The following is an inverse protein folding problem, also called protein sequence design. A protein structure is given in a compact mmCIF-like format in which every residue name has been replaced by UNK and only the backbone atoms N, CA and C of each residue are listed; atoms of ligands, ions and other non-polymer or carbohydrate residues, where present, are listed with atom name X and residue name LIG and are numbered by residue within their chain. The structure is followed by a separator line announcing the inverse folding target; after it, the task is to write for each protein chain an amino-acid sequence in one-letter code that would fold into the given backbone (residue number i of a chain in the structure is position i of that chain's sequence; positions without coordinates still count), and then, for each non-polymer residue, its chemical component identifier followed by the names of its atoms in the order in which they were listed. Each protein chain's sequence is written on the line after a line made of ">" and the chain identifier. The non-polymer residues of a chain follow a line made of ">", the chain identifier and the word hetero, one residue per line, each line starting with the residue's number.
data_IF_413052685907
#
_entry.id   IF_413052685907
#
_cell.length_a   1.000
_cell.length_b   1.000
_cell.length_c   1.000
_cell.angle_alpha   90.00
_cell.angle_beta   90.00
_cell.angle_gamma   90.00
#
_symmetry.space_group_name_H-M   'P 1'
#
loop_
_entity.id
_entity.type
_entity.pdbx_description
1 polymer ?
#
# COMPACT_ATOMS: atom_id res chain seq x y z
N UNK A 1 -65.41 -44.38 -72.44
CA UNK A 1 -65.75 -43.21 -71.46
C UNK A 1 -64.98 -42.82 -70.31
N UNK A 2 -64.74 -41.92 -69.88
CA UNK A 2 -64.61 -41.63 -69.09
C UNK A 2 -62.98 -40.82 -68.87
N UNK A 3 -63.03 -39.30 -69.17
CA UNK A 3 -61.80 -38.38 -69.57
C UNK A 3 -61.06 -38.21 -68.19
N UNK A 4 -59.44 -38.32 -68.41
CA UNK A 4 -58.44 -37.82 -67.42
C UNK A 4 -58.61 -36.48 -67.00
N UNK A 5 -58.56 -35.92 -65.71
CA UNK A 5 -58.10 -34.41 -65.79
C UNK A 5 -57.23 -34.21 -65.14
N UNK A 6 -56.53 -32.97 -66.05
CA UNK A 6 -55.64 -32.45 -65.56
C UNK A 6 -55.64 -31.63 -64.43
N UNK A 7 -54.75 -31.75 -64.07
CA UNK A 7 -54.26 -30.89 -62.18
C UNK A 7 -52.99 -29.86 -63.31
N UNK A 8 -53.40 -28.71 -62.29
CA UNK A 8 -52.27 -27.71 -62.85
C UNK A 8 -50.84 -27.54 -61.69
N UNK A 9 -49.48 -27.56 -61.96
CA UNK A 9 -47.98 -27.92 -61.55
C UNK A 9 -47.75 -26.58 -60.46
N UNK A 10 -48.18 -26.88 -59.40
CA UNK A 10 -47.69 -24.98 -58.32
C UNK A 10 -46.24 -24.85 -58.61
N UNK A 11 -45.86 -24.08 -59.09
CA UNK A 11 -44.37 -23.85 -59.03
C UNK A 11 -44.20 -23.15 -57.53
N UNK A 12 -43.40 -24.14 -56.93
CA UNK A 12 -42.30 -23.66 -55.50
C UNK A 12 -41.27 -23.19 -56.08
N UNK A 13 -41.84 -21.45 -55.04
CA UNK A 13 -41.01 -20.50 -55.31
C UNK A 13 -39.31 -20.98 -54.11
N UNK A 14 -38.46 -21.05 -53.92
CA UNK A 14 -37.62 -21.11 -52.63
C UNK A 14 -36.94 -19.86 -52.97
N UNK A 15 -37.51 -19.37 -51.52
CA UNK A 15 -36.70 -18.36 -51.09
C UNK A 15 -35.64 -18.76 -50.27
N UNK A 16 -34.87 -18.72 -50.72
CA UNK A 16 -33.05 -19.39 -50.04
C UNK A 16 -33.29 -17.54 -48.96
N UNK A 17 -33.21 -17.90 -47.84
CA UNK A 17 -32.73 -16.89 -47.09
C UNK A 17 -31.45 -16.67 -46.58
N UNK A 18 -31.02 -15.67 -46.56
CA UNK A 18 -29.09 -15.78 -46.46
C UNK A 18 -29.03 -15.65 -44.85
N UNK A 19 -28.86 -16.45 -44.18
CA UNK A 19 -28.86 -16.13 -42.96
C UNK A 19 -27.02 -15.32 -42.84
N UNK A 20 -26.51 -14.52 -42.83
CA UNK A 20 -25.34 -13.86 -42.79
C UNK A 20 -24.87 -14.42 -41.15
N UNK A 21 -24.05 -14.96 -41.06
CA UNK A 21 -23.60 -14.71 -39.42
C UNK A 21 -22.89 -13.09 -39.03
N UNK A 22 -23.69 -12.48 -38.04
CA UNK A 22 -23.25 -11.07 -37.70
C UNK A 22 -21.69 -11.69 -36.55
N UNK A 23 -20.86 -11.77 -37.40
CA UNK A 23 -19.67 -11.77 -36.21
C UNK A 23 -19.99 -11.05 -35.25
N UNK A 24 -20.30 -10.71 -33.96
CA UNK A 24 -19.62 -9.77 -33.37
C UNK A 24 -18.69 -9.98 -32.40
N UNK A 25 -17.79 -9.18 -33.11
CA UNK A 25 -16.38 -9.05 -32.74
C UNK A 25 -16.74 -8.19 -31.22
N UNK A 26 -16.33 -8.98 -30.55
CA UNK A 26 -16.51 -8.62 -28.90
C UNK A 26 -15.04 -7.86 -28.48
N UNK A 27 -15.12 -6.69 -29.09
CA UNK A 27 -13.98 -6.17 -28.36
C UNK A 27 -13.78 -6.17 -27.22
N UNK A 28 -12.48 -6.48 -26.73
CA UNK A 28 -12.05 -6.70 -25.26
C UNK A 28 -11.97 -5.19 -24.71
N UNK A 29 -13.22 -4.71 -23.42
CA UNK A 29 -13.55 -3.59 -22.61
C UNK A 29 -12.34 -3.13 -22.21
N UNK A 30 -11.59 -1.98 -23.27
CA UNK A 30 -10.32 -1.72 -22.80
C UNK A 30 -10.88 -0.95 -21.14
N UNK A 31 -10.11 -1.70 -20.16
CA UNK A 31 -10.08 -1.40 -18.69
C UNK A 31 -8.99 0.25 -18.92
N UNK A 32 -10.31 0.97 -18.65
CA UNK A 32 -9.98 2.21 -18.59
C UNK A 32 -8.55 2.34 -17.32
N UNK A 33 -7.63 2.75 -17.42
CA UNK A 33 -6.41 2.81 -16.58
C UNK A 33 -7.22 3.64 -15.83
N UNK A 34 -6.84 3.57 -14.19
CA UNK A 34 -7.16 4.62 -13.36
C UNK A 34 -6.64 5.70 -13.39
N UNK A 35 -5.73 6.16 -14.06
CA UNK A 35 -5.20 7.75 -14.05
C UNK A 35 -6.27 8.65 -14.94
N UNK A 36 -7.28 7.61 -15.69
CA UNK A 36 -8.35 8.72 -16.61
C UNK A 36 -9.55 8.83 -15.68
N UNK A 37 -9.80 7.71 -15.36
CA UNK A 37 -11.03 7.63 -14.01
C UNK A 37 -10.55 8.47 -12.68
N UNK A 38 -9.22 9.30 -12.36
CA UNK A 38 -8.79 10.24 -11.37
C UNK A 38 -9.01 11.08 -12.28
N UNK A 39 -8.18 11.43 -13.17
CA UNK A 39 -8.24 12.59 -13.87
C UNK A 39 -9.51 13.20 -14.50
N UNK A 40 -10.64 12.71 -14.79
CA UNK A 40 -12.47 12.51 -14.84
C UNK A 40 -12.65 13.29 -13.58
N UNK A 41 -12.49 12.76 -12.83
CA UNK A 41 -13.05 12.81 -11.13
C UNK A 41 -12.43 13.83 -10.31
N UNK A 42 -11.28 14.47 -11.47
CA UNK A 42 -10.63 15.59 -10.65
C UNK A 42 -10.39 15.16 -9.21
N UNK A 43 -9.93 14.22 -8.40
CA UNK A 43 -10.26 13.87 -7.12
C UNK A 43 -9.00 12.34 -7.06
N UNK A 44 -8.16 12.37 -6.34
CA UNK A 44 -6.84 11.57 -6.29
C UNK A 44 -7.19 10.93 -4.49
N UNK A 45 -8.06 9.60 -4.37
CA UNK A 45 -8.62 9.21 -3.24
C UNK A 45 -6.82 8.06 -2.71
N UNK A 46 -6.54 8.70 -1.44
CA UNK A 46 -5.25 7.94 -1.22
C UNK A 46 -5.86 7.43 0.61
N UNK A 47 -4.88 5.97 0.60
CA UNK A 47 -4.88 5.02 1.89
C UNK A 47 -3.77 5.45 2.57
N UNK A 48 -4.09 6.53 3.94
CA UNK A 48 -2.62 7.01 4.55
C UNK A 48 -3.10 6.64 5.92
N UNK A 49 -1.82 6.07 6.77
CA UNK A 49 -2.00 6.08 7.76
C UNK A 49 -2.02 7.18 8.94
N UNK A 50 -2.82 7.34 10.11
CA UNK A 50 -3.43 8.42 11.01
C UNK A 50 -2.56 7.97 12.67
N UNK A 51 -1.75 6.78 12.63
CA UNK A 51 -1.37 5.86 13.88
C UNK A 51 0.04 5.87 13.93
N UNK A 52 0.68 6.18 12.89
CA UNK A 52 2.02 5.76 12.68
C UNK A 52 2.96 7.26 12.67
N UNK A 53 3.50 7.96 13.25
CA UNK A 53 4.12 9.30 13.14
C UNK A 53 5.70 8.63 13.06
N UNK A 54 6.20 9.45 11.97
CA UNK A 54 6.36 10.86 11.44
C UNK A 54 5.70 10.32 10.39
N UNK A 55 5.08 9.47 9.82
CA UNK A 55 5.03 9.26 8.43
C UNK A 55 3.21 9.23 8.34
N UNK A 56 2.03 9.09 9.14
CA UNK A 56 1.16 9.66 9.47
C UNK A 56 0.57 9.96 10.89
N UNK A 57 -0.20 10.82 11.42
CA UNK A 57 -0.62 11.33 12.31
C UNK A 57 -1.80 12.19 12.45
N UNK A 58 -2.80 12.42 13.44
CA UNK A 58 -3.68 13.53 13.44
C UNK A 58 -2.32 14.62 14.59
N UNK A 59 -2.51 15.87 13.67
CA UNK A 59 -2.05 16.94 14.63
C UNK A 59 -3.29 17.49 15.57
N UNK A 60 -2.22 18.42 16.31
CA UNK A 60 -3.33 19.24 16.95
C UNK A 60 -4.42 20.28 16.42
N UNK A 61 -4.12 20.46 15.32
CA UNK A 61 -5.66 21.00 14.90
C UNK A 61 -6.66 19.93 14.01
N UNK A 62 -6.16 18.31 14.23
CA UNK A 62 -7.15 17.56 14.27
C UNK A 62 -6.88 17.05 12.73
N UNK A 63 -5.98 17.96 11.60
CA UNK A 63 -5.85 17.09 10.48
C UNK A 63 -4.71 16.40 10.06
N UNK A 64 -4.78 16.08 8.94
CA UNK A 64 -3.75 14.42 9.09
C UNK A 64 -2.96 15.26 8.89
N UNK A 65 -1.26 14.87 9.26
CA UNK A 65 -0.15 15.49 9.38
C UNK A 65 0.87 14.04 9.17
N UNK A 66 1.98 13.92 7.85
CA UNK A 66 3.10 13.30 8.37
C UNK A 66 3.84 13.60 7.04
N UNK A 67 4.77 12.15 6.87
CA UNK A 67 5.81 12.16 5.81
C UNK A 67 4.83 11.46 4.26
N UNK A 68 3.99 10.83 4.39
CA UNK A 68 2.96 10.16 3.82
C UNK A 68 1.58 11.09 3.85
N UNK A 69 1.37 11.67 4.37
CA UNK A 69 0.26 12.98 3.57
C UNK A 69 0.97 13.57 3.19
N UNK A 70 2.28 14.31 3.25
CA UNK A 70 2.70 15.55 1.96
C UNK A 70 3.01 14.64 0.95
N UNK A 71 3.47 13.55 0.83
CA UNK A 71 3.65 12.73 -0.26
C UNK A 71 2.68 12.90 -1.21
N UNK A 72 1.42 11.86 -0.52
CA UNK A 72 0.10 11.98 -1.05
C UNK A 72 -0.43 13.42 -1.81
N UNK A 73 -0.23 14.41 -1.06
CA UNK A 73 -0.16 16.05 -1.51
C UNK A 73 0.58 16.26 -2.97
N UNK A 74 2.05 15.66 -2.71
CA UNK A 74 2.76 16.06 -4.07
C UNK A 74 2.21 15.18 -5.34
N UNK A 75 1.93 14.48 -5.22
CA UNK A 75 1.00 13.20 -6.26
C UNK A 75 -0.50 13.63 -7.06
N UNK A 76 -1.48 14.35 -5.68
CA UNK A 76 -2.56 14.90 -6.53
C UNK A 76 -2.30 16.12 -7.21
N UNK A 77 -1.19 16.73 -6.79
CA UNK A 77 -0.61 18.37 -7.37
C UNK A 77 0.20 17.99 -8.33
N UNK A 78 0.98 17.01 -8.62
CA UNK A 78 1.25 16.58 -10.06
C UNK A 78 0.77 15.83 -11.01
N UNK A 79 -0.79 15.94 -10.86
CA UNK A 79 -1.55 14.96 -11.47
C UNK A 79 -3.13 16.41 -11.63
N UNK A 80 -2.56 17.14 -11.20
CA UNK A 80 -3.62 18.36 -11.06
C UNK A 80 -5.15 18.25 -10.71
N UNK A 81 -4.85 17.38 -9.51
CA UNK A 81 -6.41 16.72 -9.09
C UNK A 81 -6.57 17.07 -7.50
N UNK A 82 -7.69 17.02 -6.77
CA UNK A 82 -7.75 17.43 -5.23
C UNK A 82 -7.21 16.00 -4.71
N UNK A 83 -6.85 16.09 -3.21
CA UNK A 83 -6.47 15.11 -2.59
C UNK A 83 -7.82 14.85 -1.72
N UNK A 84 -7.97 13.54 -1.92
CA UNK A 84 -8.67 12.99 -0.87
C UNK A 84 -8.16 11.41 0.38
N UNK A 85 -7.96 11.96 1.21
CA UNK A 85 -7.26 11.17 2.45
C UNK A 85 -8.33 10.07 2.70
N UNK A 86 -8.07 8.65 2.97
CA UNK A 86 -8.85 7.99 3.45
C UNK A 86 -7.80 7.38 4.41
N UNK A 87 -8.19 7.29 5.73
CA UNK A 87 -7.46 6.63 6.70
C UNK A 87 -7.74 5.22 6.88
N UNK A 88 -6.31 4.51 7.01
CA UNK A 88 -6.00 2.73 6.93
C UNK A 88 -5.37 2.15 7.67
N UNK A 89 -5.57 1.30 8.41
CA UNK A 89 -4.58 0.13 9.26
C UNK A 89 -3.95 -0.51 8.59
N UNK A 90 -2.58 -0.75 8.94
CA UNK A 90 -1.85 -1.67 8.37
C UNK A 90 -2.20 -3.02 7.80
N UNK A 91 -3.65 -3.83 8.54
CA UNK A 91 -4.52 -4.70 7.53
C UNK A 91 -5.05 -4.39 6.24
N UNK A 92 -5.53 -3.02 6.48
CA UNK A 92 -6.36 -2.95 5.25
C UNK A 92 -6.31 -2.66 4.17
N UNK A 93 -4.74 -2.30 4.29
CA UNK A 93 -4.29 -1.36 3.08
C UNK A 93 -4.20 -1.75 1.41
N UNK A 94 -4.11 -3.12 1.55
CA UNK A 94 -3.95 -3.82 0.23
C UNK A 94 -5.94 -3.83 0.09
N UNK A 95 -6.96 -4.47 0.86
CA UNK A 95 -7.98 -4.67 0.48
C UNK A 95 -8.61 -3.44 0.12
N UNK A 96 -8.33 -1.76 0.53
CA UNK A 96 -8.47 -0.63 0.52
C UNK A 96 -8.66 -0.55 -1.40
N UNK A 97 -7.26 -1.10 -1.80
CA UNK A 97 -6.86 -1.03 -3.02
C UNK A 97 -7.57 -1.77 -4.36
N UNK A 98 -7.61 -3.34 -3.65
CA UNK A 98 -8.49 -4.09 -4.50
C UNK A 98 -9.73 -4.22 -4.72
N UNK A 99 -10.51 -3.36 -3.33
CA UNK A 99 -12.13 -3.04 -3.58
C UNK A 99 -12.11 -1.50 -4.14
N UNK A 100 -11.24 -0.96 -4.95
CA UNK A 100 -11.69 0.23 -5.24
C UNK A 100 -11.48 1.51 -4.22
N UNK A 101 -12.02 1.02 -3.54
CA UNK A 101 -12.41 2.25 -1.79
C UNK A 101 -11.01 3.37 -2.08
N UNK A 102 -10.07 2.95 -2.70
CA UNK A 102 -8.41 4.44 -2.89
C UNK A 102 -7.82 3.65 -4.26
N UNK A 103 -7.33 4.82 -4.55
CA UNK A 103 -6.34 5.30 -5.78
C UNK A 103 -5.41 4.76 -5.83
N UNK A 104 -4.61 5.52 -4.27
CA UNK A 104 -2.99 4.86 -4.38
C UNK A 104 -3.21 4.50 -3.00
N UNK A 105 -2.21 3.44 -2.61
CA UNK A 105 -1.86 3.16 -0.96
C UNK A 105 -0.39 3.50 -0.67
N UNK A 106 -0.74 4.92 0.19
CA UNK A 106 0.91 5.33 0.27
C UNK A 106 1.02 5.67 2.37
N UNK A 107 1.42 4.39 2.97
CA UNK A 107 1.02 3.96 3.98
C UNK A 107 2.72 3.16 4.65
N UNK A 108 3.41 3.80 4.35
CA UNK A 108 4.85 3.15 4.67
C UNK A 108 5.41 1.73 4.17
N UNK A 109 4.78 1.95 3.07
CA UNK A 109 3.94 0.15 2.31
C UNK A 109 5.52 -0.53 2.07
N UNK A 110 6.06 -1.69 2.69
CA UNK A 110 7.18 -1.79 2.41
C UNK A 110 6.47 -3.34 1.24
N UNK A 111 7.23 -3.62 0.41
CA UNK A 111 7.70 -4.85 -0.52
C UNK A 111 7.79 -5.81 -0.08
N UNK A 112 6.88 -6.98 -0.55
CA UNK A 112 7.01 -8.62 -0.45
C UNK A 112 6.54 -9.01 -1.71
N UNK A 113 7.11 -10.51 -1.70
CA UNK A 113 6.49 -10.98 -2.91
C UNK A 113 5.43 -11.54 -3.24
N UNK A 114 4.50 -11.73 -2.15
CA UNK A 114 2.79 -11.93 -1.92
C UNK A 114 2.35 -10.72 -2.20
N UNK A 115 2.79 -9.76 -1.89
CA UNK A 115 2.06 -8.48 -2.35
C UNK A 115 1.73 -8.05 -3.36
N UNK A 116 3.50 -8.15 -4.30
CA UNK A 116 3.45 -7.93 -5.49
C UNK A 116 2.53 -8.79 -6.40
N UNK A 117 2.10 -9.95 -6.21
CA UNK A 117 1.27 -10.70 -7.01
C UNK A 117 0.22 -10.17 -7.07
N UNK A 118 -0.55 -9.07 -5.89
CA UNK A 118 -1.95 -8.77 -5.87
C UNK A 118 -1.47 -7.20 -6.61
N UNK A 119 -0.90 -6.62 -6.28
CA UNK A 119 -0.63 -5.23 -6.21
C UNK A 119 0.81 -4.34 -6.89
N UNK A 120 0.51 -3.22 -7.71
CA UNK A 120 1.56 -2.72 -8.38
C UNK A 120 2.57 -1.91 -6.96
N UNK A 121 3.82 -1.36 -7.18
CA UNK A 121 4.85 -0.23 -6.59
C UNK A 121 5.29 0.34 -7.20
N UNK A 122 4.80 1.50 -6.80
CA UNK A 122 5.87 2.74 -7.50
C UNK A 122 7.85 2.10 -7.22
N UNK A 123 8.39 3.29 -7.50
CA UNK A 123 9.68 3.32 -7.28
C UNK A 123 9.73 3.95 -5.36
N UNK A 124 10.72 3.59 -4.83
CA UNK A 124 10.98 3.82 -2.94
C UNK A 124 10.57 5.74 -3.15
N UNK A 125 10.06 5.62 -2.39
CA UNK A 125 9.87 7.28 -1.98
C UNK A 125 10.87 7.53 -0.70
N UNK A 126 10.55 6.56 0.41
CA UNK A 126 11.09 7.07 1.79
C UNK A 126 12.33 5.62 1.96
N UNK A 127 13.41 6.10 2.72
CA UNK A 127 13.90 4.53 3.45
C UNK A 127 13.64 4.15 4.65
N UNK A 128 13.45 3.00 4.62
CA UNK A 128 12.68 1.97 5.89
C UNK A 128 13.38 0.80 6.17
N UNK A 129 13.40 0.38 7.16
CA UNK A 129 13.64 -0.89 7.67
C UNK A 129 12.84 -1.06 8.94
N UNK A 130 12.80 -2.46 8.47
CA UNK A 130 11.68 -2.96 9.77
C UNK A 130 12.57 -3.93 10.75
N UNK A 131 12.74 -3.71 12.37
CA UNK A 131 13.28 -4.51 13.13
C UNK A 131 12.10 -4.20 14.45
N UNK A 132 13.38 -5.54 15.13
CA UNK A 132 13.00 -5.43 16.61
C UNK A 132 13.69 -4.43 17.89
N UNK A 133 12.83 -3.84 18.35
CA UNK A 133 13.22 -2.69 19.22
C UNK A 133 12.88 -2.95 20.46
N UNK A 134 13.73 -3.62 21.88
CA UNK A 134 13.71 -2.49 22.99
C UNK A 134 15.00 -2.49 24.16
N UNK A 135 14.19 -2.52 25.56
CA UNK A 135 14.76 -2.00 26.35
C UNK A 135 16.47 -1.98 26.11
N UNK A 136 17.79 -1.54 27.13
CA UNK A 136 19.06 -1.87 26.89
C UNK A 136 19.19 -3.48 27.28
N UNK A 137 18.92 -3.43 28.52
CA UNK A 137 18.65 -4.15 29.32
C UNK A 137 18.45 -5.61 28.65
N UNK A 138 17.66 -5.62 27.54
CA UNK A 138 17.05 -6.73 26.84
C UNK A 138 17.78 -7.35 25.98
N UNK A 139 18.83 -8.11 26.31
CA UNK A 139 19.62 -8.80 25.07
C UNK A 139 19.27 -9.61 24.33
N UNK A 140 19.01 -9.39 23.29
CA UNK A 140 18.32 -10.01 21.62
C UNK A 140 19.38 -9.68 20.36
N UNK A 141 19.58 -10.59 19.48
CA UNK A 141 20.62 -9.81 18.30
C UNK A 141 19.86 -10.80 17.31
N UNK A 142 19.21 -11.63 17.37
CA UNK A 142 18.48 -12.37 16.65
C UNK A 142 17.14 -13.20 16.58
N UNK A 143 16.15 -14.14 15.67
CA UNK A 143 15.37 -14.58 16.29
C UNK A 143 15.31 -15.48 17.15
N UNK A 144 16.10 -15.94 17.04
CA UNK A 144 15.96 -17.07 18.11
C UNK A 144 15.94 -17.05 19.40
N UNK A 145 16.65 -15.77 19.91
CA UNK A 145 16.52 -14.69 21.18
C UNK A 145 15.35 -14.50 21.52
N UNK A 146 14.30 -14.61 20.72
CA UNK A 146 13.01 -14.00 21.44
C UNK A 146 12.22 -15.10 21.80
N UNK A 147 12.88 -16.64 21.93
CA UNK A 147 11.95 -17.73 22.61
C UNK A 147 11.97 -17.11 24.00
N UNK A 148 10.60 -16.97 24.50
CA UNK A 148 10.42 -16.94 26.33
C UNK A 148 9.97 -15.52 25.84
N UNK A 149 10.06 -14.98 24.85
CA UNK A 149 9.96 -13.04 24.45
C UNK A 149 8.98 -12.78 24.05
N UNK A 150 8.11 -11.77 24.63
CA UNK A 150 6.65 -11.35 24.11
C UNK A 150 7.62 -10.59 23.12
N UNK A 151 7.05 -10.30 22.15
CA UNK A 151 6.94 -8.81 20.87
C UNK A 151 5.72 -8.06 20.55
N UNK A 152 5.54 -7.46 20.54
CA UNK A 152 4.24 -6.61 20.06
C UNK A 152 4.72 -5.89 18.59
N UNK A 153 3.51 -6.26 17.80
CA UNK A 153 3.42 -6.49 16.61
C UNK A 153 2.08 -5.84 15.87
N UNK A 154 1.99 -5.16 15.12
CA UNK A 154 0.68 -4.43 14.14
C UNK A 154 0.52 -5.45 13.42
N UNK A 155 -0.79 -5.79 13.21
CA UNK A 155 -1.61 -7.08 12.82
C UNK A 155 -1.45 -6.31 11.04
N UNK A 156 -1.04 -7.61 10.51
CA UNK A 156 -0.84 -6.89 8.81
C UNK A 156 0.52 -6.30 8.11
N UNK A 157 1.40 -5.78 9.32
CA UNK A 157 3.10 -5.11 9.20
C UNK A 157 3.85 -6.00 8.72
N UNK A 158 4.43 -5.40 7.68
CA UNK A 158 5.42 -6.89 7.52
C UNK A 158 6.35 -7.10 8.21
N UNK A 159 6.63 -6.34 9.13
CA UNK A 159 7.34 -6.78 10.52
C UNK A 159 6.58 -8.17 11.03
N UNK A 160 5.60 -7.99 11.77
CA UNK A 160 4.61 -8.74 11.98
C UNK A 160 4.61 -10.19 11.39
N UNK A 161 4.55 -10.18 9.81
CA UNK A 161 4.16 -10.93 8.71
C UNK A 161 5.55 -11.80 9.16
N UNK A 162 6.41 -10.87 8.71
CA UNK A 162 7.90 -11.65 8.68
C UNK A 162 8.52 -12.48 9.92
N UNK A 163 8.09 -11.84 11.15
CA UNK A 163 8.46 -12.35 12.36
C UNK A 163 7.75 -13.68 12.56
N UNK A 164 6.38 -14.14 12.17
CA UNK A 164 5.53 -14.81 12.20
C UNK A 164 6.09 -16.41 11.56
N UNK A 165 7.26 -15.89 10.85
CA UNK A 165 7.85 -17.13 9.83
C UNK A 165 9.11 -17.89 10.51
N UNK A 166 9.62 -16.20 10.94
CA UNK A 166 11.19 -16.48 11.12
C UNK A 166 11.57 -16.66 12.56
N UNK A 167 10.68 -16.43 13.62
CA UNK A 167 10.77 -16.76 15.16
C UNK A 167 8.90 -17.26 15.27
N UNK A 168 9.13 -19.00 14.97
CA UNK A 168 8.00 -19.09 15.48
C UNK A 168 7.80 -19.72 16.44
N UNK A 169 8.82 -20.01 18.29
CA UNK A 169 8.46 -20.07 18.81
C UNK A 169 8.76 -18.56 20.04
N UNK A 170 8.63 -17.39 19.34
CA UNK A 170 8.59 -16.16 20.13
C UNK A 170 7.01 -16.30 19.83
N UNK A 171 6.45 -15.50 21.07
CA UNK A 171 5.25 -14.83 21.77
C UNK A 171 4.75 -13.59 20.80
N UNK A 172 4.52 -13.47 20.26
CA UNK A 172 4.17 -12.30 19.08
C UNK A 172 2.34 -11.85 19.37
N UNK A 173 2.64 -10.58 20.13
CA UNK A 173 1.44 -10.06 20.70
C UNK A 173 0.75 -9.41 19.66
N UNK A 174 -0.23 -9.28 18.92
CA UNK A 174 -0.91 -8.33 17.38
C UNK A 174 -1.91 -7.33 18.17
N UNK A 175 -1.59 -6.41 17.84
CA UNK A 175 -2.55 -5.48 18.21
C UNK A 175 -3.00 -4.85 16.62
N UNK A 176 -4.17 -4.43 16.68
CA UNK A 176 -5.05 -3.91 15.77
C UNK A 176 -3.96 -2.52 14.95
N UNK A 177 -3.72 -1.90 15.48
CA UNK A 177 -2.71 -0.47 15.32
C UNK A 177 -2.18 -0.28 15.79
N UNK A 178 -1.04 1.00 15.41
CA UNK A 178 0.52 1.25 15.66
C UNK A 178 0.37 1.75 16.99
N UNK A 179 -0.52 2.59 17.41
CA UNK A 179 -1.03 3.28 18.58
C UNK A 179 -0.81 1.99 19.53
N UNK A 180 -1.62 1.18 19.57
CA UNK A 180 -1.84 0.13 20.62
C UNK A 180 -0.39 -0.42 20.80
N UNK A 181 -0.16 -0.86 19.54
CA UNK A 181 1.37 -1.84 19.25
C UNK A 181 2.60 -0.93 20.68
N UNK A 182 2.44 0.39 20.23
CA UNK A 182 3.37 1.07 20.48
C UNK A 182 3.16 1.78 22.32
N UNK A 183 1.69 1.78 22.44
CA UNK A 183 1.51 1.88 24.21
C UNK A 183 1.77 0.78 24.42
N UNK A 184 1.64 -0.43 24.00
CA UNK A 184 1.88 -1.94 25.02
C UNK A 184 3.49 -1.79 25.53
N UNK A 185 4.46 -1.67 24.20
CA UNK A 185 5.84 -2.09 24.07
C UNK A 185 5.78 -0.40 25.02
N UNK A 186 5.61 0.44 25.76
CA UNK A 186 5.74 1.95 26.41
C UNK A 186 5.44 1.24 27.71
N UNK A 187 4.27 1.23 28.40
CA UNK A 187 3.74 0.30 29.14
C UNK A 187 4.37 -0.87 29.80
N UNK A 188 5.05 -1.41 29.21
CA UNK A 188 5.66 -2.73 29.67
C UNK A 188 4.58 -4.16 29.51
N UNK A 189 4.06 -3.60 27.97
CA UNK A 189 2.98 -4.38 28.77
C UNK A 189 3.37 -6.01 27.47
N UNK A 190 4.74 -5.70 26.95
CA UNK A 190 5.01 -6.32 25.73
C UNK A 190 6.60 -6.03 26.13
N UNK A 191 7.51 -6.66 26.19
CA UNK A 191 9.53 -7.10 26.69
C UNK A 191 9.70 -6.09 25.52
N UNK A 192 9.40 -6.76 24.00
CA UNK A 192 10.04 -6.16 22.56
C UNK A 192 8.85 -5.10 21.88
N UNK A 193 9.07 -4.32 20.54
CA UNK A 193 8.50 -3.97 19.69
C UNK A 193 8.85 -4.03 17.87
N UNK A 194 8.48 -4.79 17.60
CA UNK A 194 8.73 -5.05 15.89
C UNK A 194 7.78 -3.68 15.53
N UNK A 195 9.10 -2.74 14.60
CA UNK A 195 8.42 -1.32 14.05
C UNK A 195 9.70 -1.06 13.42
N UNK A 196 9.15 -0.34 12.41
CA UNK A 196 10.31 0.65 11.25
C UNK A 196 11.27 1.71 12.69
N UNK A 197 12.27 1.65 11.85
CA UNK A 197 13.62 2.13 12.51
C UNK A 197 13.18 3.50 12.62
N UNK A 198 12.26 4.40 11.35
CA UNK A 198 11.90 5.62 11.84
C UNK A 198 11.21 6.13 12.95
N UNK A 199 10.34 5.03 12.87
CA UNK A 199 9.24 5.42 14.21
C UNK A 199 9.64 4.93 15.90
N UNK A 200 10.83 3.88 15.51
CA UNK A 200 11.73 3.85 16.63
C UNK A 200 12.77 5.19 17.38
N UNK A 201 13.19 5.72 16.46
CA UNK A 201 13.91 6.91 16.89
C UNK A 201 12.94 7.97 17.12
N UNK A 202 11.52 8.32 16.35
CA UNK A 202 10.52 9.20 16.63
C UNK A 202 10.08 9.25 18.12
N UNK A 203 9.88 7.81 18.47
CA UNK A 203 9.82 7.50 19.97
C UNK A 203 10.91 8.05 21.16
N UNK A 204 12.17 7.69 20.51
CA UNK A 204 13.11 7.45 21.13
C UNK A 204 12.99 9.12 21.80
N UNK A 205 12.91 10.12 20.61
CA UNK A 205 13.03 11.81 20.68
C UNK A 205 12.03 12.12 21.34
N UNK A 206 11.16 11.47 22.28
CA UNK A 206 10.77 12.17 23.34
C UNK A 206 10.93 11.82 24.60
N UNK A 207 11.94 11.28 24.62
CA UNK A 207 12.66 11.20 25.67
C UNK A 207 12.05 9.88 26.97
N UNK A 208 10.82 8.61 26.26
CA UNK A 208 10.21 7.89 27.14
C UNK A 208 11.09 6.70 27.97
N UNK A 209 10.71 6.70 29.08
CA UNK A 209 11.34 5.80 30.24
C UNK A 209 11.52 4.47 29.64
N UNK A 210 11.17 3.81 28.53
CA UNK A 210 11.37 2.62 28.14
C UNK A 210 11.50 2.89 26.16
N UNK A 211 12.82 2.66 26.18
CA UNK A 211 13.39 3.07 24.94
C UNK A 211 13.55 2.10 23.83
N UNK A 212 12.87 1.77 22.82
CA UNK A 212 12.78 1.04 21.82
C UNK A 212 14.40 1.03 20.84
N UNK A 213 15.17 0.71 21.84
CA UNK A 213 16.81 0.38 21.26
C UNK A 213 16.78 -0.96 20.36
N UNK A 214 17.33 -0.26 18.91
CA UNK A 214 17.72 -1.43 17.94
C UNK A 214 18.58 -2.93 18.69
N UNK A 215 17.90 -3.96 17.88
CA UNK A 215 18.17 -5.52 18.21
C UNK A 215 18.78 -6.17 17.26
N UNK A 216 18.16 -6.35 15.76
CA UNK A 216 18.39 -6.30 14.87
C UNK A 216 17.15 -6.03 13.85
N UNK A 217 17.95 -6.06 12.37
CA UNK A 217 17.19 -6.13 11.41
C UNK A 217 16.44 -7.27 10.95
N UNK A 218 15.11 -7.21 10.29
CA UNK A 218 13.72 -8.04 9.82
C UNK A 218 14.00 -8.01 8.81
N UNK A 219 14.03 -6.86 8.25
CA UNK A 219 14.20 -6.69 6.60
C UNK A 219 14.10 -5.44 6.43
N UNK A 220 15.00 -5.06 5.68
CA UNK A 220 15.62 -4.14 4.50
C UNK A 220 14.79 -3.50 3.65
N UNK A 221 13.58 -2.68 3.81
CA UNK A 221 12.46 -2.39 2.78
C UNK A 221 12.16 -1.25 2.67
N UNK A 222 12.66 -0.25 1.68
CA UNK A 222 12.40 0.81 1.78
C UNK A 222 10.73 1.12 1.71
N UNK A 223 10.24 2.13 1.52
CA UNK A 223 8.48 2.25 1.11
C UNK A 223 8.40 3.09 -0.24
N UNK A 224 7.00 2.52 -0.53
CA UNK A 224 6.61 2.44 -1.76
C UNK A 224 5.26 2.78 -1.76
N UNK A 225 4.65 3.65 -3.12
CA UNK A 225 3.10 4.02 -3.27
C UNK A 225 2.67 2.27 -4.06
N UNK A 226 1.50 2.09 -3.11
CA UNK A 226 0.46 0.90 -3.98
C UNK A 226 -0.21 1.19 -4.48
N UNK A 227 -0.25 0.61 -5.82
CA UNK A 227 -1.61 0.71 -6.78
C UNK A 227 -2.37 -1.04 -7.09
N UNK A 228 -3.04 -0.78 -7.78
CA UNK A 228 -3.79 -1.80 -8.05
C UNK A 228 -3.08 -2.33 -9.67
N UNK A 229 -2.95 -3.88 -9.88
CA UNK A 229 -2.38 -4.39 -10.88
C UNK A 229 -2.82 -3.58 -12.00
N UNK A 230 -2.09 -3.72 -13.19
CA UNK A 230 -1.95 -3.42 -14.41
C UNK A 230 -2.59 -1.71 -14.67
N UNK A 231 -2.15 -0.73 -13.72
CA UNK A 231 -2.49 0.17 -13.99
C UNK A 231 -1.08 1.39 -14.20
N UNK A 232 -0.69 0.89 -15.82
CA UNK A 232 0.70 1.13 -16.08
C UNK A 232 0.90 2.65 -16.01
N UNK A 233 -0.10 3.54 -16.58
CA UNK A 233 -0.26 4.80 -17.17
C UNK A 233 -0.54 5.36 -15.49
N UNK A 234 -0.93 5.07 -14.64
CA UNK A 234 -1.17 5.58 -13.20
C UNK A 234 0.48 5.20 -12.35
N UNK A 235 0.86 4.22 -12.62
CA UNK A 235 2.27 3.48 -12.08
C UNK A 235 3.47 4.70 -12.73
N UNK A 236 3.60 5.26 -14.20
CA UNK A 236 4.06 5.35 -14.47
C UNK A 236 4.68 7.18 -13.72
N UNK A 237 2.83 7.81 -13.88
CA UNK A 237 2.87 9.09 -13.76
C UNK A 237 3.34 9.46 -11.91
N UNK A 238 2.89 8.27 -11.32
CA UNK A 238 3.38 8.29 -10.17
C UNK A 238 5.39 8.26 -9.85
N UNK A 239 5.57 7.58 -10.51
CA UNK A 239 7.21 7.38 -10.78
C UNK A 239 7.64 8.58 -11.50
N UNK A 240 7.29 9.22 -12.16
CA UNK A 240 7.55 10.18 -12.57
C UNK A 240 7.56 11.65 -11.68
N UNK A 241 6.72 11.77 -10.80
CA UNK A 241 6.57 12.75 -9.74
C UNK A 241 7.54 12.34 -8.38
N UNK A 242 7.41 11.28 -7.75
CA UNK A 242 8.49 10.91 -6.97
C UNK A 242 10.02 10.89 -7.88
N UNK A 243 10.71 10.61 -9.45
CA UNK A 243 11.69 11.03 -9.98
C UNK A 243 11.94 12.56 -9.72
N UNK A 244 11.04 13.38 -10.47
CA UNK A 244 11.14 15.25 -10.40
C UNK A 244 11.31 15.63 -8.60
N UNK A 245 10.46 14.82 -7.47
CA UNK A 245 10.63 15.17 -6.25
C UNK A 245 11.78 15.11 -5.66
N UNK A 246 12.64 13.86 -5.74
CA UNK A 246 14.46 13.42 -5.78
C UNK A 246 14.88 14.75 -6.48
N UNK A 247 14.33 14.88 -7.63
CA UNK A 247 15.74 16.18 -8.16
C UNK A 247 15.77 17.12 -8.10
N UNK A 248 14.97 17.44 -7.84
CA UNK A 248 14.31 19.15 -7.19
C UNK A 248 14.34 19.53 -5.80
N UNK A 249 14.82 18.09 -5.04
CA UNK A 249 14.84 18.49 -3.67
C UNK A 249 13.53 18.18 -2.32
N UNK A 250 12.32 18.11 -3.29
CA UNK A 250 11.51 17.99 -2.51
C UNK A 250 11.17 16.72 -1.50
N UNK A 251 11.72 15.99 -1.97
CA UNK A 251 11.90 14.64 -1.08
C UNK A 251 12.51 14.91 0.04
N UNK A 252 14.08 15.49 -0.12
CA UNK A 252 14.85 15.70 0.13
C UNK A 252 14.32 16.65 2.06
N UNK A 253 13.44 17.86 1.37
CA UNK A 253 12.92 18.80 2.05
C UNK A 253 12.03 17.90 3.07
N UNK A 254 11.14 17.11 2.66
CA UNK A 254 10.07 16.39 3.75
C UNK A 254 11.26 15.59 4.38
N UNK A 255 12.14 14.57 4.12
CA UNK A 255 12.79 13.94 4.89
C UNK A 255 13.26 14.33 6.18
N UNK A 256 13.95 15.88 5.89
CA UNK A 256 14.25 16.41 7.01
C UNK A 256 13.23 16.92 7.63
N UNK A 257 12.35 17.64 7.55
CA UNK A 257 10.70 17.96 7.55
C UNK A 257 10.63 16.55 9.41
N UNK A 258 10.35 15.59 8.66
CA UNK A 258 9.78 14.89 9.21
C UNK A 258 10.45 13.72 10.05
N UNK A 259 12.05 13.35 9.12
CA UNK A 259 12.49 12.55 9.92
C UNK A 259 13.55 13.28 10.26
N UNK A 260 13.98 14.47 10.27
CA UNK A 260 15.33 14.71 10.88
C UNK A 260 16.88 14.92 9.95
N UNK A 261 16.86 13.83 9.11
CA UNK A 261 17.68 13.85 8.41
C UNK A 261 17.64 14.12 6.71
N UNK A 262 18.00 14.15 5.87
CA UNK A 262 18.26 13.75 4.28
C UNK A 262 18.10 12.51 3.94
N UNK A 263 17.70 12.46 2.37
CA UNK A 263 17.40 11.24 2.13
C UNK A 263 18.63 10.67 1.93
N UNK A 264 18.98 9.26 1.96
CA UNK A 264 20.20 8.45 1.48
C UNK A 264 20.04 8.75 -0.28
N UNK A 265 21.58 8.55 -0.38
CA UNK A 265 21.98 9.08 -2.02
C UNK A 265 21.21 7.63 -2.76
N UNK A 266 21.21 6.20 -2.33
CA UNK A 266 20.78 5.06 -2.75
C UNK A 266 19.55 4.90 -2.88
N UNK A 267 18.73 6.00 -2.17
CA UNK A 267 17.40 5.45 -2.70
C UNK A 267 16.36 5.64 -3.77
#
# INVERSE_FOLDING_TARGET
>A
MTQPSLRPARRAWLAALLLSPVLALATPAAHADALDTITKAGVLKVAVPEDYPPFGSVGPDMQPQGYDIDTAALLARSMNVKLQLVPVNSANRIPYLQTNKVDLVISSLGKTPDREKVIDFSTAYAPYYQGVFGPADIKVSGPADLTGKTVGATRGALEEIALTQMAPNATIKRFEDNNATIAAFLSGQVQLIAAGNIVAAAINAKNPPRRPEPKFVIKDSPCFVGMNKNESRLLAKVNAAIAQAKADGTLNTMSKKWFGAPLPSNL
#
